data_IF_187204060522
#
_entry.id   IF_187204060522
#
_cell.length_a   1.000
_cell.length_b   1.000
_cell.length_c   1.000
_cell.angle_alpha   90.00
_cell.angle_beta   90.00
_cell.angle_gamma   90.00
#
_symmetry.space_group_name_H-M   'P 1'
#
loop_
_entity.id
_entity.type
_entity.pdbx_description
1 polymer ?
#
# COMPACT_ATOMS: atom_id res chain seq x y z
N UNK A 1 -6.86 -31.29 -41.02
CA UNK A 1 -6.52 -29.79 -40.77
C UNK A 1 -6.33 -29.84 -39.17
N UNK A 2 -5.28 -29.86 -38.85
CA UNK A 2 -5.01 -29.86 -37.41
C UNK A 2 -4.27 -28.09 -37.13
N UNK A 3 -4.84 -27.39 -36.54
CA UNK A 3 -4.52 -26.25 -36.11
C UNK A 3 -3.57 -26.30 -35.10
N UNK A 4 -2.29 -25.58 -35.34
CA UNK A 4 -1.21 -25.79 -34.49
C UNK A 4 -1.69 -24.32 -33.38
N UNK A 5 -1.90 -24.55 -32.20
CA UNK A 5 -1.99 -23.39 -31.04
C UNK A 5 -0.71 -23.40 -30.04
N UNK A 6 -0.36 -22.35 -30.68
CA UNK A 6 0.84 -22.24 -29.74
C UNK A 6 0.90 -21.65 -28.57
N UNK A 7 1.49 -21.51 -27.37
CA UNK A 7 0.70 -20.95 -26.09
C UNK A 7 1.04 -19.69 -26.34
N UNK A 8 -0.10 -19.00 -25.83
CA UNK A 8 -0.02 -17.69 -25.29
C UNK A 8 0.70 -16.90 -24.27
N UNK A 9 2.32 -17.51 -24.37
CA UNK A 9 3.16 -16.73 -23.36
C UNK A 9 2.65 -15.51 -23.16
N UNK A 10 2.49 -15.19 -21.65
CA UNK A 10 3.04 -13.22 -21.43
C UNK A 10 4.49 -12.91 -22.03
N UNK A 11 4.66 -12.61 -22.74
CA UNK A 11 5.45 -12.34 -23.51
C UNK A 11 6.12 -10.78 -22.91
N UNK A 12 7.00 -10.23 -21.44
CA UNK A 12 7.16 -9.74 -20.93
C UNK A 12 8.00 -9.04 -22.26
N UNK A 13 7.74 -7.62 -22.39
CA UNK A 13 8.88 -6.56 -23.27
C UNK A 13 10.41 -7.09 -23.42
N UNK A 14 10.95 -7.38 -24.35
CA UNK A 14 12.19 -7.32 -24.95
C UNK A 14 12.80 -6.12 -24.10
N UNK A 15 14.64 -6.27 -23.44
CA UNK A 15 14.96 -5.15 -23.75
C UNK A 15 15.30 -3.92 -24.71
N UNK A 16 15.37 -4.52 -25.75
CA UNK A 16 14.78 -3.58 -26.95
C UNK A 16 13.70 -2.67 -26.88
N UNK A 17 12.42 -3.52 -26.75
CA UNK A 17 11.39 -3.07 -26.87
C UNK A 17 11.13 -1.60 -25.43
N UNK A 18 11.77 -2.21 -24.56
CA UNK A 18 11.79 -1.14 -23.40
C UNK A 18 12.56 0.03 -23.39
N UNK A 19 13.66 -0.13 -24.18
CA UNK A 19 15.01 0.90 -24.34
C UNK A 19 14.03 2.22 -25.61
N UNK A 20 13.59 1.43 -26.40
CA UNK A 20 12.74 1.93 -26.90
C UNK A 20 11.28 3.00 -26.93
N UNK A 21 10.98 2.78 -25.68
CA UNK A 21 10.05 3.22 -25.15
C UNK A 21 10.67 4.51 -23.97
N UNK A 22 11.64 4.27 -23.71
CA UNK A 22 12.21 4.93 -22.78
C UNK A 22 12.87 5.71 -23.53
N UNK A 23 13.26 5.85 -24.81
CA UNK A 23 13.96 6.99 -25.82
C UNK A 23 12.72 8.06 -26.41
N UNK A 24 11.82 7.43 -26.51
CA UNK A 24 10.85 7.94 -26.60
C UNK A 24 10.36 9.50 -25.82
N UNK A 25 11.13 9.13 -24.92
CA UNK A 25 9.99 10.07 -23.20
C UNK A 25 11.10 11.37 -22.55
N UNK A 26 12.57 11.04 -23.60
CA UNK A 26 13.56 12.11 -22.88
C UNK A 26 14.24 12.44 -23.72
N UNK A 27 13.86 14.08 -23.77
CA UNK A 27 14.95 14.92 -24.52
C UNK A 27 16.60 14.92 -23.42
N UNK A 28 17.98 13.94 -24.45
CA UNK A 28 18.79 13.92 -23.57
C UNK A 28 19.67 14.05 -22.57
N UNK A 29 19.96 12.92 -21.64
CA UNK A 29 20.75 12.95 -20.53
C UNK A 29 20.52 11.34 -20.31
N UNK A 30 21.90 10.70 -20.56
CA UNK A 30 22.54 9.91 -19.27
C UNK A 30 21.64 8.78 -19.24
N UNK A 31 22.26 7.92 -20.25
CA UNK A 31 22.00 6.13 -20.34
C UNK A 31 23.12 5.87 -18.86
N UNK A 32 22.44 5.25 -18.00
CA UNK A 32 23.07 4.59 -17.09
C UNK A 32 23.76 3.70 -17.22
N UNK A 33 25.48 3.92 -17.69
CA UNK A 33 26.51 2.68 -17.87
C UNK A 33 26.95 2.61 -16.36
N UNK A 34 25.90 1.36 -15.46
CA UNK A 34 26.33 0.90 -14.33
C UNK A 34 27.82 -0.38 -14.26
N UNK A 35 28.43 0.07 -15.05
CA UNK A 35 29.82 -1.30 -15.16
C UNK A 35 31.13 -0.93 -14.86
N UNK A 36 31.20 0.85 -14.54
CA UNK A 36 32.40 1.15 -13.95
C UNK A 36 32.54 2.17 -12.99
N UNK A 37 31.36 2.57 -12.25
CA UNK A 37 31.38 4.01 -11.77
C UNK A 37 31.79 3.69 -10.31
N UNK A 38 32.65 4.47 -9.76
CA UNK A 38 33.19 4.36 -8.30
C UNK A 38 32.23 5.01 -7.50
N UNK A 39 32.19 4.87 -5.74
CA UNK A 39 31.14 5.39 -4.91
C UNK A 39 31.25 6.40 -4.84
N UNK A 40 32.16 7.85 -4.93
CA UNK A 40 31.27 9.09 -5.25
C UNK A 40 30.92 9.83 -6.16
N UNK A 41 31.01 8.77 -7.40
CA UNK A 41 30.00 9.00 -8.76
C UNK A 41 28.63 8.70 -8.64
N UNK A 42 28.43 7.50 -7.85
CA UNK A 42 27.11 7.00 -7.20
C UNK A 42 26.84 7.94 -6.33
N UNK A 43 27.08 8.52 -5.55
CA UNK A 43 26.50 9.06 -4.82
C UNK A 43 26.21 10.39 -5.58
N UNK A 44 27.20 11.16 -6.62
CA UNK A 44 26.50 12.43 -6.93
C UNK A 44 25.38 11.62 -7.89
N UNK A 45 25.33 10.62 -8.51
CA UNK A 45 24.32 10.52 -9.42
C UNK A 45 22.77 10.13 -8.92
N UNK A 46 23.28 9.46 -7.80
CA UNK A 46 21.61 9.40 -6.83
C UNK A 46 21.39 10.40 -6.17
N UNK A 47 22.10 11.22 -5.19
CA UNK A 47 21.53 12.70 -5.27
C UNK A 47 21.15 13.32 -5.95
N UNK A 48 21.61 13.73 -7.50
CA UNK A 48 21.40 14.09 -8.48
C UNK A 48 19.86 14.08 -8.64
N UNK A 49 19.72 13.01 -8.79
CA UNK A 49 18.43 11.84 -9.38
C UNK A 49 17.65 12.23 -7.93
N UNK A 50 17.31 11.89 -7.18
CA UNK A 50 16.12 12.30 -5.67
C UNK A 50 16.16 13.22 -5.36
N UNK A 51 17.16 14.60 -5.80
CA UNK A 51 16.71 16.36 -5.22
C UNK A 51 16.33 16.68 -6.65
N UNK A 52 16.34 16.04 -7.90
CA UNK A 52 15.74 16.96 -9.03
C UNK A 52 14.75 15.91 -9.58
N UNK A 53 14.68 15.29 -9.20
CA UNK A 53 12.97 14.29 -9.60
C UNK A 53 11.61 14.53 -9.44
N UNK A 54 11.16 15.07 -10.47
CA UNK A 54 10.25 15.94 -10.23
C UNK A 54 8.38 15.02 -10.75
N UNK A 55 7.51 15.36 -11.02
CA UNK A 55 6.03 14.85 -11.71
C UNK A 55 6.49 15.14 -13.19
N UNK A 56 5.36 14.75 -14.09
CA UNK A 56 5.49 15.30 -15.51
C UNK A 56 5.13 16.88 -15.37
N UNK A 57 3.90 17.05 -14.37
CA UNK A 57 3.72 18.48 -13.83
C UNK A 57 4.57 19.84 -12.80
N UNK A 58 5.72 18.55 -12.98
CA UNK A 58 7.27 19.78 -11.83
C UNK A 58 6.75 19.71 -10.68
N UNK A 59 5.97 18.61 -10.09
CA UNK A 59 5.26 18.92 -8.86
C UNK A 59 6.48 18.08 -7.98
N UNK A 60 6.72 17.94 -7.00
CA UNK A 60 7.29 17.16 -5.70
C UNK A 60 6.58 15.77 -5.75
N UNK A 61 7.76 14.83 -5.79
CA UNK A 61 7.03 13.36 -5.00
C UNK A 61 6.55 13.50 -3.72
N UNK A 62 5.72 12.25 -3.26
CA UNK A 62 5.35 12.20 -1.78
C UNK A 62 6.60 11.99 -0.96
N UNK A 63 7.45 12.77 0.22
CA UNK A 63 8.52 11.78 0.56
C UNK A 63 8.28 10.51 1.63
N UNK A 64 6.94 9.93 0.76
CA UNK A 64 7.29 8.23 0.85
C UNK A 64 8.02 7.63 -0.10
N UNK A 65 7.36 8.33 -1.33
CA UNK A 65 7.82 8.08 -2.79
C UNK A 65 9.32 7.85 -3.02
N UNK A 66 9.75 9.45 -2.12
CA UNK A 66 11.30 9.50 -2.40
C UNK A 66 12.18 8.68 -1.92
N UNK A 67 11.88 8.35 -0.13
CA UNK A 67 12.50 7.23 0.17
C UNK A 67 12.29 5.92 -0.19
N UNK A 68 11.22 5.47 -0.58
CA UNK A 68 10.96 4.02 -1.08
C UNK A 68 12.10 3.90 -2.66
N UNK A 69 12.62 5.25 -3.32
CA UNK A 69 13.15 4.97 -4.45
C UNK A 69 14.56 5.23 -4.03
N UNK A 70 14.96 5.80 -3.15
CA UNK A 70 16.24 5.81 -2.65
C UNK A 70 16.72 4.02 -1.82
N UNK A 71 15.69 3.85 -1.16
CA UNK A 71 15.99 1.96 -0.95
C UNK A 71 15.74 0.95 -2.19
N UNK A 72 15.13 1.39 -2.86
CA UNK A 72 15.14 0.43 -4.01
C UNK A 72 16.38 0.50 -4.94
N UNK A 73 17.21 1.72 -4.92
CA UNK A 73 18.44 1.71 -5.48
C UNK A 73 19.55 0.94 -5.10
N UNK A 74 19.49 1.28 -3.43
CA UNK A 74 20.50 0.87 -2.80
C UNK A 74 19.99 -0.55 -2.73
N UNK A 75 18.97 -1.27 -3.05
CA UNK A 75 18.92 -2.83 -3.39
C UNK A 75 19.34 -3.59 -4.66
N UNK A 76 18.99 -2.37 -5.44
CA UNK A 76 19.73 -2.40 -6.69
C UNK A 76 21.42 -2.81 -6.90
N UNK A 77 21.60 -1.64 -6.22
CA UNK A 77 23.17 -2.02 -6.46
C UNK A 77 23.59 -2.83 -5.31
N UNK A 78 23.13 -3.28 -4.31
CA UNK A 78 23.53 -4.62 -3.92
C UNK A 78 23.27 -5.69 -4.97
N UNK A 79 22.68 -5.96 -5.60
CA UNK A 79 22.03 -6.88 -6.15
C UNK A 79 22.90 -6.70 -7.54
N UNK A 80 23.76 -5.68 -8.30
CA UNK A 80 23.66 -6.15 -9.36
C UNK A 80 25.22 -5.68 -9.80
N UNK A 81 25.93 -4.80 -8.70
CA UNK A 81 27.08 -4.16 -8.61
C UNK A 81 27.83 -5.22 -7.73
N UNK A 82 28.71 -6.37 -8.30
CA UNK A 82 30.30 -6.98 -7.53
C UNK A 82 30.69 -6.44 -6.88
N UNK A 83 31.22 -6.35 -5.66
CA UNK A 83 31.69 -5.87 -4.47
C UNK A 83 31.03 -4.75 -3.88
N UNK A 84 29.90 -4.58 -3.66
CA UNK A 84 28.94 -3.36 -3.49
C UNK A 84 28.64 -3.71 -2.24
N UNK A 85 29.35 -3.48 -1.20
CA UNK A 85 29.01 -3.38 0.19
C UNK A 85 28.16 -2.74 1.33
N UNK A 86 27.69 -0.97 0.62
CA UNK A 86 27.25 -0.12 0.95
C UNK A 86 26.25 -0.48 1.08
N UNK A 87 25.54 0.38 2.23
CA UNK A 87 24.19 0.53 2.13
C UNK A 87 23.75 2.30 1.95
N UNK A 88 23.30 2.86 0.77
CA UNK A 88 23.05 4.59 0.46
C UNK A 88 22.11 4.96 1.81
N UNK A 89 21.92 4.47 2.54
CA UNK A 89 21.38 4.91 4.10
C UNK A 89 22.68 5.29 5.34
N UNK A 90 23.90 5.03 5.06
CA UNK A 90 24.73 5.37 5.54
C UNK A 90 25.54 6.52 5.69
N UNK A 91 25.00 7.30 6.22
CA UNK A 91 25.65 8.83 6.60
C UNK A 91 27.21 9.09 6.50
N UNK A 92 28.00 8.34 7.34
CA UNK A 92 29.16 8.15 6.82
C UNK A 92 29.61 7.72 5.91
N UNK A 93 29.42 7.26 5.26
CA UNK A 93 29.61 6.74 3.79
C UNK A 93 28.98 7.60 2.64
N UNK A 94 27.92 8.29 3.04
CA UNK A 94 27.48 8.75 1.83
C UNK A 94 27.06 10.43 2.29
N UNK A 95 28.03 11.09 2.88
CA UNK A 95 27.64 12.45 3.33
C UNK A 95 26.86 13.51 2.66
N UNK A 96 27.18 13.59 1.92
CA UNK A 96 27.00 14.51 1.29
C UNK A 96 24.98 14.14 0.28
N UNK A 97 24.94 13.15 -0.02
CA UNK A 97 23.62 12.05 -0.05
C UNK A 97 22.78 12.24 0.71
N UNK A 98 23.56 12.18 2.08
CA UNK A 98 22.30 12.24 3.79
C UNK A 98 21.82 13.87 3.91
N UNK A 99 23.15 14.91 3.61
CA UNK A 99 23.04 15.71 3.65
C UNK A 99 21.91 16.81 3.13
N UNK A 100 22.09 16.48 1.26
CA UNK A 100 21.24 16.81 0.92
C UNK A 100 19.89 16.31 0.72
N UNK A 101 19.61 15.41 0.44
CA UNK A 101 18.30 14.77 0.81
C UNK A 101 17.70 14.56 2.00
N UNK A 102 18.53 14.48 3.38
CA UNK A 102 17.44 14.77 4.33
C UNK A 102 17.46 16.31 4.67
N UNK A 103 17.66 17.29 3.75
CA UNK A 103 17.48 19.07 3.84
C UNK A 103 16.04 18.79 2.83
N UNK A 104 16.23 18.40 1.70
CA UNK A 104 15.17 18.17 1.10
C UNK A 104 13.88 17.51 1.84
N UNK A 105 14.07 16.67 2.36
CA UNK A 105 13.11 16.04 3.52
C UNK A 105 12.33 17.00 4.25
N UNK A 106 12.93 17.87 4.62
CA UNK A 106 12.58 18.91 5.75
C UNK A 106 12.17 19.77 5.19
N UNK A 107 12.52 20.23 4.19
CA UNK A 107 11.88 21.66 3.36
C UNK A 107 10.50 20.82 3.07
N UNK A 108 10.02 19.82 2.47
CA UNK A 108 9.21 19.09 1.82
C UNK A 108 8.49 19.09 3.53
N UNK A 109 8.54 18.81 4.38
CA UNK A 109 7.78 18.67 5.63
C UNK A 109 6.99 20.03 6.08
N UNK A 110 8.35 21.14 5.61
CA UNK A 110 7.88 22.31 6.64
C UNK A 110 7.06 22.95 5.38
N UNK A 111 6.96 22.49 4.49
CA UNK A 111 6.08 22.89 3.09
C UNK A 111 4.27 21.94 2.84
N UNK A 112 4.67 21.37 3.90
CA UNK A 112 3.67 20.34 4.09
C UNK A 112 3.57 19.65 2.70
N UNK A 113 3.89 19.17 2.02
CA UNK A 113 4.22 18.20 0.83
C UNK A 113 4.24 16.79 1.52
N UNK A 114 2.34 16.43 0.20
CA UNK A 114 2.06 15.15 1.04
C UNK A 114 1.91 14.77 2.17
N UNK A 115 1.55 15.87 3.15
CA UNK A 115 0.44 15.63 3.87
C UNK A 115 -1.19 14.75 2.90
N UNK A 116 -0.90 13.51 3.52
CA UNK A 116 -2.66 12.97 3.21
C UNK A 116 -3.46 13.46 3.84
N UNK A 117 -4.64 13.93 3.83
CA UNK A 117 -6.10 14.77 4.36
C UNK A 117 -6.04 13.29 4.69
N UNK A 118 -6.30 12.89 6.46
CA UNK A 118 -7.10 12.25 7.36
C UNK A 118 -8.16 12.60 6.37
N UNK A 119 -8.96 11.49 5.58
CA UNK A 119 -10.26 11.31 5.73
C UNK A 119 -10.86 11.11 7.34
N UNK A 120 -12.13 12.24 7.61
CA UNK A 120 -12.68 12.25 9.11
C UNK A 120 -13.02 11.11 9.16
N UNK A 121 -13.04 10.03 10.22
CA UNK A 121 -13.85 8.90 10.18
C UNK A 121 -15.60 9.13 10.22
N UNK A 122 -16.18 8.40 9.85
CA UNK A 122 -17.59 8.09 10.52
C UNK A 122 -17.87 8.80 11.92
N UNK A 123 -18.38 9.26 12.29
CA UNK A 123 -19.35 9.61 13.49
C UNK A 123 -20.06 8.82 13.63
N UNK A 124 -20.00 8.36 15.62
CA UNK A 124 -21.35 7.42 15.69
C UNK A 124 -22.76 7.74 15.38
N UNK A 125 -23.12 9.19 15.03
CA UNK A 125 -24.52 9.38 14.31
C UNK A 125 -24.57 8.98 12.60
N UNK A 126 -23.17 9.09 12.10
CA UNK A 126 -23.05 9.18 10.44
C UNK A 126 -23.43 7.29 10.46
N UNK A 127 -22.67 6.40 11.57
CA UNK A 127 -22.62 5.22 11.33
C UNK A 127 -24.42 4.53 11.93
N UNK A 128 -24.79 5.27 12.06
CA UNK A 128 -26.30 4.76 12.78
C UNK A 128 -27.16 5.21 11.84
N UNK A 129 -27.35 6.05 11.40
CA UNK A 129 -28.10 6.37 9.64
C UNK A 129 -27.66 5.84 8.83
N UNK A 130 -26.44 4.90 8.61
CA UNK A 130 -26.35 4.37 7.59
C UNK A 130 -27.05 2.68 8.14
N UNK A 131 -26.56 2.21 9.01
CA UNK A 131 -27.16 1.45 9.72
C UNK A 131 -28.67 1.01 9.72
N UNK A 132 -29.00 2.07 9.69
CA UNK A 132 -30.51 2.01 9.60
C UNK A 132 -31.35 2.41 8.33
N UNK A 133 -30.63 2.47 7.02
CA UNK A 133 -30.89 2.76 5.63
C UNK A 133 -31.37 1.10 5.34
N UNK A 134 -31.95 1.43 4.25
CA UNK A 134 -33.31 0.40 3.49
C UNK A 134 -32.36 -0.57 3.29
N UNK A 135 -30.96 0.06 2.53
CA UNK A 135 -30.00 -1.10 1.90
C UNK A 135 -29.58 -2.25 2.94
N UNK A 136 -29.39 -1.76 4.15
CA UNK A 136 -28.82 -2.68 5.19
C UNK A 136 -29.94 -3.02 6.24
N UNK A 137 -31.04 -3.36 5.48
CA UNK A 137 -32.36 -4.00 6.26
C UNK A 137 -31.95 -5.46 6.76
N UNK A 138 -31.88 -6.22 7.74
CA UNK A 138 -31.16 -7.55 8.25
C UNK A 138 -32.64 -8.54 7.82
N UNK A 139 -33.82 -8.06 7.47
CA UNK A 139 -34.74 -9.09 7.49
C UNK A 139 -34.68 -9.68 5.74
N UNK A 140 -33.66 -8.91 4.79
CA UNK A 140 -33.48 -8.90 3.96
C UNK A 140 -31.76 -9.89 3.86
N UNK A 141 -31.97 -11.18 2.97
CA UNK A 141 -30.42 -11.92 3.05
C UNK A 141 -28.92 -11.09 2.65
N UNK A 142 -29.64 -10.15 1.35
CA UNK A 142 -28.61 -9.44 0.70
C UNK A 142 -28.34 -7.75 1.77
N UNK A 143 -29.57 -7.20 2.60
CA UNK A 143 -29.02 -6.60 3.79
C UNK A 143 -28.31 -6.95 5.06
N UNK A 144 -28.61 -8.14 5.61
CA UNK A 144 -28.02 -8.61 6.33
C UNK A 144 -26.67 -8.86 6.16
N UNK A 145 -26.08 -9.56 4.66
CA UNK A 145 -25.07 -9.51 4.24
C UNK A 145 -24.18 -8.17 4.20
N UNK A 146 -24.56 -6.52 3.68
CA UNK A 146 -24.01 -5.81 3.69
C UNK A 146 -24.06 -5.55 5.25
N UNK A 147 -24.76 -5.72 6.06
CA UNK A 147 -24.35 -4.85 7.47
C UNK A 147 -23.48 -5.28 7.87
N UNK A 148 -23.38 -6.81 7.95
CA UNK A 148 -22.03 -7.79 8.24
C UNK A 148 -20.94 -7.46 7.83
N UNK A 149 -20.99 -7.24 6.39
CA UNK A 149 -19.31 -6.40 5.58
C UNK A 149 -19.09 -5.13 6.29
N UNK A 150 -20.51 -4.55 7.05
CA UNK A 150 -19.69 -2.68 7.05
C UNK A 150 -19.77 -3.08 8.55
N UNK A 151 -20.09 -3.52 8.88
CA UNK A 151 -19.24 -3.73 11.10
C UNK A 151 -17.61 -4.51 10.76
N UNK A 152 -17.66 -5.53 9.87
CA UNK A 152 -16.29 -6.31 9.37
C UNK A 152 -15.57 -4.90 9.19
N UNK A 153 -15.86 -4.05 8.38
CA UNK A 153 -15.01 -2.84 8.67
C UNK A 153 -14.88 -1.72 8.83
N UNK A 154 -15.99 -1.44 9.89
CA UNK A 154 -16.04 -0.33 11.05
C UNK A 154 -14.85 -1.11 12.38
N UNK A 155 -15.15 -2.20 12.82
CA UNK A 155 -14.28 -3.01 13.35
C UNK A 155 -12.83 -3.52 13.42
N UNK A 156 -12.86 -4.19 12.36
CA UNK A 156 -11.83 -4.76 11.34
C UNK A 156 -10.76 -4.16 11.05
N UNK A 157 -11.23 -3.07 10.39
CA UNK A 157 -10.36 -1.82 9.59
C UNK A 157 -9.33 -3.33 8.23
N UNK A 158 -10.17 -4.07 7.27
CA UNK A 158 -9.61 -4.72 6.81
C UNK A 158 -8.49 -3.51 5.77
N UNK A 159 -7.58 -3.91 5.62
CA UNK A 159 -6.87 -3.33 4.64
C UNK A 159 -6.01 -3.90 3.61
N UNK A 160 -5.63 -3.26 2.09
CA UNK A 160 -5.06 -4.14 1.17
C UNK A 160 -5.53 -5.08 0.60
N UNK A 161 -6.79 -5.34 0.00
CA UNK A 161 -7.59 -6.55 -0.56
C UNK A 161 -7.69 -7.55 0.35
N UNK A 162 -7.77 -7.25 2.00
CA UNK A 162 -7.97 -8.09 3.43
C UNK A 162 -9.37 -8.67 2.80
N UNK A 163 -10.34 -7.92 2.46
CA UNK A 163 -11.84 -7.91 1.99
C UNK A 163 -11.74 -9.14 1.20
N UNK A 164 -11.06 -9.67 -0.02
CA UNK A 164 -11.09 -10.59 -1.07
C UNK A 164 -11.36 -11.67 -0.39
N UNK A 165 -10.42 -11.94 0.60
CA UNK A 165 -9.98 -13.34 1.48
C UNK A 165 -10.64 -13.47 2.75
N UNK A 166 -11.82 -12.95 2.87
CA UNK A 166 -12.93 -13.25 4.36
C UNK A 166 -13.27 -14.80 3.73
N UNK A 167 -13.03 -15.42 4.86
CA UNK A 167 -13.77 -17.04 4.63
C UNK A 167 -14.97 -16.98 5.85
N UNK A 168 -16.02 -17.57 5.18
CA UNK A 168 -17.04 -18.15 6.10
C UNK A 168 -16.54 -18.55 7.15
N UNK A 169 -15.84 -19.54 7.71
CA UNK A 169 -15.26 -20.41 8.72
C UNK A 169 -15.35 -19.79 9.54
N UNK A 170 -14.67 -17.59 9.17
CA UNK A 170 -14.30 -16.96 10.33
C UNK A 170 -15.61 -16.34 11.22
N UNK A 171 -16.67 -16.65 10.67
CA UNK A 171 -18.14 -16.12 10.95
C UNK A 171 -18.53 -17.44 12.08
N UNK A 172 -19.08 -17.13 13.45
CA UNK A 172 -19.40 -17.99 14.22
C UNK A 172 -21.10 -17.18 14.85
N UNK A 173 -22.22 -17.91 14.35
CA UNK A 173 -23.34 -17.42 15.22
C UNK A 173 -23.05 -17.73 16.56
N UNK A 174 -23.90 -16.78 17.02
CA UNK A 174 -24.27 -16.70 18.94
C UNK A 174 -25.55 -16.06 18.97
N UNK A 175 -26.21 -16.33 20.68
CA UNK A 175 -27.54 -15.90 20.44
C UNK A 175 -27.72 -14.26 20.50
N UNK A 176 -26.29 -13.89 20.45
CA UNK A 176 -26.33 -12.23 20.63
C UNK A 176 -25.89 -11.28 19.59
N UNK A 177 -25.42 -12.39 18.52
CA UNK A 177 -24.68 -11.48 17.03
C UNK A 177 -23.91 -12.85 16.79
N UNK A 178 -22.67 -12.27 15.59
CA UNK A 178 -22.06 -13.01 15.22
C UNK A 178 -20.92 -12.65 15.78
N UNK A 179 -19.32 -13.36 15.80
CA UNK A 179 -18.68 -13.53 15.78
C UNK A 179 -17.62 -13.46 14.68
N UNK A 180 -17.11 -12.68 14.40
CA UNK A 180 -15.86 -12.48 13.50
C UNK A 180 -14.71 -12.69 13.91
N UNK A 181 -14.20 -13.90 13.86
CA UNK A 181 -12.71 -14.24 13.78
C UNK A 181 -11.96 -14.14 13.29
N UNK A 182 -10.61 -12.82 13.36
CA UNK A 182 -10.06 -12.17 12.52
C UNK A 182 -8.59 -12.94 13.06
N UNK A 183 -8.45 -13.40 11.54
CA UNK A 183 -6.52 -13.77 11.84
C UNK A 183 -5.34 -12.88 11.61
N UNK A 184 -4.69 -13.21 12.30
CA UNK A 184 -3.55 -11.44 11.94
C UNK A 184 -3.08 -11.39 9.99
N UNK A 185 -3.05 -10.13 9.77
CA UNK A 185 -2.31 -10.17 8.58
C UNK A 185 -1.24 -8.68 8.34
N UNK A 186 -0.05 -9.11 7.59
CA UNK A 186 0.78 -8.29 6.45
C UNK A 186 1.90 -7.92 7.17
N UNK A 187 1.85 -7.36 8.29
CA UNK A 187 2.91 -6.90 9.26
C UNK A 187 3.44 -7.15 10.50
N UNK A 188 2.49 -8.01 11.17
CA UNK A 188 3.13 -8.56 12.65
C UNK A 188 4.13 -9.08 13.23
N UNK A 189 5.10 -8.89 13.33
CA UNK A 189 6.55 -9.01 13.13
C UNK A 189 6.38 -10.51 14.82
N UNK A 190 5.62 -11.01 15.50
CA UNK A 190 5.37 -11.83 16.40
C UNK A 190 5.53 -12.99 16.23
N UNK A 191 6.60 -13.87 15.84
CA UNK A 191 7.13 -15.24 15.34
C UNK A 191 5.93 -16.49 15.55
N UNK A 192 6.08 -17.24 15.85
CA UNK A 192 5.27 -18.53 15.72
C UNK A 192 4.38 -18.89 16.38
N UNK A 193 3.73 -18.22 17.32
CA UNK A 193 2.30 -18.43 17.97
C UNK A 193 1.09 -17.07 17.66
N UNK A 194 0.12 -17.04 16.45
CA UNK A 194 -0.26 -16.23 16.33
C UNK A 194 -1.40 -15.98 16.96
N UNK A 195 -1.68 -14.84 17.00
CA UNK A 195 -2.97 -14.67 18.05
C UNK A 195 -4.01 -14.61 17.58
N UNK A 196 -5.23 -15.14 17.69
CA UNK A 196 -6.83 -14.84 16.75
C UNK A 196 -7.55 -13.99 17.63
N UNK A 197 -8.07 -12.90 17.37
CA UNK A 197 -8.93 -11.83 17.97
C UNK A 197 -10.20 -11.99 17.92
N UNK A 198 -11.27 -12.45 18.10
CA UNK A 198 -12.36 -12.13 18.10
C UNK A 198 -13.16 -10.90 18.15
N UNK A 199 -14.14 -10.74 17.00
CA UNK A 199 -14.81 -9.26 16.87
C UNK A 199 -16.21 -9.70 17.28
N UNK A 200 -16.88 -9.08 18.25
CA UNK A 200 -18.56 -9.21 18.41
C UNK A 200 -19.22 -8.43 17.77
N UNK A 201 -19.80 -8.69 15.89
CA UNK A 201 -20.95 -8.18 15.79
C UNK A 201 -22.72 -8.46 16.16
N UNK A 202 -22.66 -7.54 16.85
CA UNK A 202 -24.36 -7.27 17.43
C UNK A 202 -25.53 -7.55 16.41
N UNK A 203 -25.89 -8.74 16.79
CA UNK A 203 -27.60 -8.32 16.32
C UNK A 203 -27.90 -6.93 16.80
N UNK A 204 -28.16 -5.83 16.03
CA UNK A 204 -29.25 -4.82 16.18
C UNK A 204 -30.30 -5.06 16.18
N UNK A 205 -31.15 -5.88 16.93
CA UNK A 205 -32.66 -6.31 17.36
C UNK A 205 -33.00 -4.85 17.32
N UNK A 206 -33.70 -4.50 16.08
CA UNK A 206 -34.66 -3.29 15.93
C UNK A 206 -35.79 -4.26 17.03
N UNK A 207 -35.66 -3.38 18.37
CA UNK A 207 -36.53 -2.89 19.51
C UNK A 207 -37.57 -2.69 18.76
N UNK A 208 -38.82 -3.60 18.23
CA UNK A 208 -40.23 -3.60 18.16
C UNK A 208 -40.65 -3.02 19.51
N UNK A 209 -41.05 -1.95 19.64
CA UNK A 209 -41.87 -1.93 20.95
C UNK A 209 -43.24 -3.01 20.76
N UNK A 210 -43.63 -3.91 22.08
CA UNK A 210 -44.34 -4.61 21.79
C UNK A 210 -45.36 -3.75 22.78
N UNK A 211 -46.30 -3.20 22.00
CA UNK A 211 -47.61 -2.46 22.64
C UNK A 211 -48.20 -3.68 23.22
N UNK A 212 -48.03 -3.71 24.67
CA UNK A 212 -49.92 -4.03 25.23
C UNK A 212 -50.74 -3.62 25.07
N UNK A 213 -51.46 -4.28 24.72
CA UNK A 213 -53.02 -4.12 24.55
C UNK A 213 -53.45 -4.43 25.66
#
# INVERSE_FOLDING_TARGET
MAQDISPKGNHLPSLKQLSALAKSRVSQNTVMNTENQDKDTIELQVTQFLCGVTSKNREYYSRTSLKNALSAISRYLQDVKPGWWYSLHNKVDFPDLYARFDGLLKDMKKKGIGKTKSTDGLFTDEIRHIIQHETLNPNVSFGLLKQVFFWIYILGAPRGGEHVNLLASQLADTPDGIIFKKGQQKNDQEGVDGNQFDLNIPFLLTSVPHKSN
#
